data_IF_379717302450
#
_entry.id   IF_379717302450
#
_cell.length_a   1.000
_cell.length_b   1.000
_cell.length_c   1.000
_cell.angle_alpha   90.00
_cell.angle_beta   90.00
_cell.angle_gamma   90.00
#
_symmetry.space_group_name_H-M   'P 1'
#
loop_
_entity.id
_entity.type
_entity.pdbx_description
1 polymer ?
#
# COMPACT_ATOMS: atom_id res chain seq x y z
N UNK A 1 -20.25 7.98 14.36
CA UNK A 1 -20.26 8.23 12.31
C UNK A 1 -19.13 9.39 11.82
N UNK A 2 -18.17 9.48 12.38
CA UNK A 2 -17.26 10.49 12.36
C UNK A 2 -16.36 8.88 11.43
N UNK A 3 -15.52 8.26 12.08
CA UNK A 3 -14.46 7.26 12.48
C UNK A 3 -13.79 6.40 11.05
N UNK A 4 -14.81 6.31 10.60
CA UNK A 4 -15.34 5.26 9.62
C UNK A 4 -14.91 6.18 8.08
N UNK A 5 -15.87 7.52 7.80
CA UNK A 5 -15.53 8.22 6.36
C UNK A 5 -13.70 8.82 6.75
N UNK A 6 -13.39 8.92 8.23
CA UNK A 6 -12.17 9.81 8.32
C UNK A 6 -10.81 8.53 7.94
N UNK A 7 -10.63 7.31 8.59
CA UNK A 7 -10.14 6.56 7.88
C UNK A 7 -9.96 5.94 6.05
N UNK A 8 -11.61 6.10 5.43
CA UNK A 8 -11.99 6.05 4.12
C UNK A 8 -11.03 7.04 3.35
N UNK A 9 -10.76 8.56 3.97
CA UNK A 9 -10.26 9.60 3.52
C UNK A 9 -9.16 9.50 3.68
N UNK A 10 -8.21 8.58 4.61
CA UNK A 10 -7.00 8.56 4.83
C UNK A 10 -6.42 7.51 4.13
N UNK A 11 -7.06 6.22 3.86
CA UNK A 11 -7.10 5.32 2.83
C UNK A 11 -6.88 6.27 1.63
N UNK A 12 -7.94 6.47 0.94
CA UNK A 12 -7.63 7.49 -0.29
C UNK A 12 -6.47 8.42 -0.60
N UNK A 13 -6.44 8.90 0.35
CA UNK A 13 -5.01 9.67 0.32
C UNK A 13 -3.76 8.92 0.31
N UNK A 14 -3.60 7.55 0.76
CA UNK A 14 -2.37 6.99 0.47
C UNK A 14 -2.35 6.35 -0.75
N UNK A 15 -3.57 5.88 -1.13
CA UNK A 15 -3.65 5.13 -2.35
C UNK A 15 -3.68 6.30 -3.93
N UNK A 16 -3.84 7.36 -3.60
CA UNK A 16 -3.54 8.57 -4.74
C UNK A 16 -2.18 8.88 -4.64
N UNK A 17 -1.11 8.82 -3.43
CA UNK A 17 -0.17 9.28 -3.38
C UNK A 17 0.83 8.04 -3.87
N UNK A 18 0.12 6.75 -4.42
CA UNK A 18 0.93 5.99 -5.15
C UNK A 18 0.49 6.11 -6.95
N UNK A 19 -0.73 6.69 -6.84
CA UNK A 19 -1.03 7.16 -8.08
C UNK A 19 -0.20 8.78 -8.60
N UNK A 20 0.54 9.00 -7.85
CA UNK A 20 1.74 10.48 -8.38
C UNK A 20 2.50 9.31 -9.53
N UNK A 21 2.53 10.70 -10.72
CA UNK A 21 3.38 9.77 -11.89
C UNK A 21 4.49 9.89 -11.11
N UNK A 22 5.21 10.94 -10.48
CA UNK A 22 6.57 11.21 -10.40
C UNK A 22 7.21 10.44 -9.27
N UNK A 23 6.38 10.43 -8.37
CA UNK A 23 6.41 9.15 -7.17
C UNK A 23 6.70 7.80 -7.91
N UNK A 24 5.48 7.37 -8.82
CA UNK A 24 5.47 6.04 -8.75
C UNK A 24 6.98 5.93 -9.80
N UNK A 25 7.54 6.83 -10.85
CA UNK A 25 8.89 6.64 -11.36
C UNK A 25 9.69 6.60 -10.37
N UNK A 26 9.86 6.94 -9.59
CA UNK A 26 10.79 7.19 -8.28
C UNK A 26 11.11 5.77 -7.80
N UNK A 27 9.87 5.33 -7.45
CA UNK A 27 9.86 4.34 -6.87
C UNK A 27 10.15 2.71 -7.19
N UNK A 28 9.93 2.68 -8.62
CA UNK A 28 10.57 1.84 -9.53
C UNK A 28 11.67 2.12 -9.82
N UNK A 29 12.25 3.16 -9.50
CA UNK A 29 13.82 3.23 -10.11
C UNK A 29 14.63 3.03 -8.97
N UNK A 30 14.01 2.84 -7.90
CA UNK A 30 14.11 2.28 -6.24
C UNK A 30 14.56 0.87 -6.02
N UNK A 31 13.51 0.94 -6.44
CA UNK A 31 13.19 -1.37 -6.72
C UNK A 31 14.05 -1.63 -7.63
N UNK A 32 14.12 -1.27 -8.56
CA UNK A 32 14.85 -1.54 -10.04
C UNK A 32 16.69 -1.36 -9.75
N UNK A 33 16.80 -0.61 -8.75
CA UNK A 33 18.46 -0.50 -7.95
C UNK A 33 18.57 -1.34 -7.02
N UNK A 34 17.66 -1.60 -6.50
CA UNK A 34 17.63 -2.82 -4.90
C UNK A 34 18.03 -4.04 -5.61
N UNK A 35 17.53 -4.59 -6.87
CA UNK A 35 18.00 -5.51 -7.56
C UNK A 35 19.60 -5.70 -7.93
N UNK A 36 19.99 -4.59 -8.11
CA UNK A 36 21.67 -4.68 -8.78
C UNK A 36 22.33 -4.28 -7.49
N UNK A 37 21.97 -3.32 -6.45
CA UNK A 37 22.58 -3.30 -5.64
C UNK A 37 22.12 -3.73 -3.90
N UNK A 38 23.30 -4.94 -3.69
CA UNK A 38 23.12 -5.73 -2.54
C UNK A 38 22.57 -4.91 -1.08
N UNK A 39 23.07 -4.09 -1.13
CA UNK A 39 22.93 -3.67 0.35
C UNK A 39 22.28 -2.23 0.17
N UNK A 40 21.42 -1.65 -0.95
CA UNK A 40 20.09 -1.00 -0.80
C UNK A 40 18.67 -2.06 -0.90
N UNK A 41 19.36 -3.37 -1.70
CA UNK A 41 18.36 -4.28 -1.60
C UNK A 41 17.74 -4.75 0.30
N UNK A 42 18.92 -5.33 0.86
CA UNK A 42 18.68 -5.48 2.16
C UNK A 42 17.90 -4.22 3.13
N UNK A 43 18.65 -2.69 2.70
CA UNK A 43 17.50 -1.73 3.49
C UNK A 43 16.19 -1.61 3.63
N UNK A 44 16.15 -1.81 1.37
CA UNK A 44 14.75 -2.44 1.28
C UNK A 44 13.71 -3.24 1.96
N UNK A 45 14.38 -4.74 2.21
CA UNK A 45 13.84 -5.56 2.79
C UNK A 45 13.86 -5.38 4.74
N UNK A 46 14.81 -4.75 5.07
CA UNK A 46 14.57 -4.60 6.67
C UNK A 46 13.53 -3.60 6.26
N UNK A 47 13.19 -2.44 6.03
CA UNK A 47 12.37 -1.41 6.37
C UNK A 47 11.05 -1.79 5.84
N UNK A 48 10.84 -2.77 5.05
CA UNK A 48 9.80 -3.28 4.38
C UNK A 48 8.74 -4.29 5.90
N UNK A 49 10.04 -5.03 6.48
CA UNK A 49 9.93 -5.79 7.40
C UNK A 49 9.46 -5.00 8.91
N UNK A 50 10.47 -3.96 9.25
CA UNK A 50 9.40 -3.22 9.95
C UNK A 50 8.03 -2.46 9.92
N UNK A 51 8.01 -2.43 8.50
CA UNK A 51 6.98 -1.64 8.30
C UNK A 51 5.85 -2.73 8.16
N UNK A 52 5.99 -3.42 7.87
CA UNK A 52 4.51 -4.93 7.87
C UNK A 52 4.64 -4.91 9.51
N UNK A 53 5.68 -5.42 10.63
CA UNK A 53 5.06 -5.28 11.68
C UNK A 53 4.53 -4.17 12.65
N UNK A 54 4.79 -3.14 12.23
CA UNK A 54 4.05 -1.30 12.68
C UNK A 54 2.41 -1.72 11.97
N UNK A 55 2.52 -1.87 10.88
CA UNK A 55 1.09 -2.31 10.41
C UNK A 55 0.24 -3.46 11.12
N UNK A 56 1.03 -4.34 11.57
CA UNK A 56 0.30 -5.68 12.52
C UNK A 56 -0.31 -4.87 13.63
N UNK A 57 0.66 -4.33 14.43
CA UNK A 57 0.62 -3.84 15.85
C UNK A 57 -0.52 -2.54 15.76
N UNK A 58 -0.93 -2.13 14.48
CA UNK A 58 -1.99 -1.32 14.34
C UNK A 58 -3.40 -1.82 14.25
N UNK A 59 -3.48 -2.55 13.22
CA UNK A 59 -4.21 -3.42 13.13
C UNK A 59 -5.10 -4.54 13.86
N UNK A 60 -4.06 -5.08 14.76
CA UNK A 60 -4.50 -5.68 16.38
C UNK A 60 -5.15 -4.62 17.04
N UNK A 61 -5.35 -3.56 17.16
CA UNK A 61 -6.16 -2.84 17.88
C UNK A 61 -7.37 -2.31 17.69
N UNK A 62 -7.76 -2.90 16.27
CA UNK A 62 -9.21 -2.42 15.58
C UNK A 62 -9.53 -3.77 14.78
N UNK A 63 -8.84 -5.10 15.23
CA UNK A 63 -9.94 -5.96 13.82
C UNK A 63 -9.55 -7.35 15.05
N UNK A 64 -10.84 -7.96 15.36
CA UNK A 64 -10.56 -8.95 16.20
C UNK A 64 -10.13 -10.34 15.06
N UNK A 65 -8.88 -10.90 14.70
CA UNK A 65 -8.62 -12.29 14.25
C UNK A 65 -7.46 -12.90 14.33
N UNK A 66 -7.02 -13.49 14.15
CA UNK A 66 -5.68 -14.33 14.40
C UNK A 66 -4.56 -13.30 13.65
N UNK A 67 -3.03 -13.06 14.63
CA UNK A 67 -2.45 -12.63 14.14
C UNK A 67 -1.97 -13.39 12.69
N UNK A 68 -1.85 -14.47 12.37
CA UNK A 68 -1.82 -14.76 11.21
C UNK A 68 -2.61 -14.37 9.73
N UNK A 69 -3.73 -14.04 10.17
CA UNK A 69 -4.70 -13.81 9.22
C UNK A 69 -4.51 -12.09 8.94
N UNK A 70 -4.32 -11.60 9.93
CA UNK A 70 -3.64 -9.86 9.76
C UNK A 70 -2.62 -9.83 8.92
N UNK A 71 -1.72 -11.17 8.82
CA UNK A 71 0.08 -11.02 8.21
C UNK A 71 -0.64 -10.95 6.46
N UNK A 72 -1.22 -12.14 6.37
CA UNK A 72 -2.24 -12.35 5.08
C UNK A 72 -2.77 -11.06 4.73
N UNK A 73 -3.97 -10.73 5.12
CA UNK A 73 -4.27 -9.04 4.80
C UNK A 73 -3.53 -8.02 4.93
N UNK A 74 -2.70 -7.97 5.25
CA UNK A 74 -1.29 -7.46 5.06
C UNK A 74 -0.39 -7.09 3.80
N UNK A 75 -0.03 -8.38 3.59
CA UNK A 75 0.54 -8.94 1.98
C UNK A 75 -0.44 -8.68 0.64
N UNK A 76 -1.79 -9.36 1.27
CA UNK A 76 -2.20 -8.87 -0.29
C UNK A 76 -3.19 -6.64 -0.46
N UNK A 77 -2.63 -6.25 1.21
CA UNK A 77 -3.51 -4.71 0.69
C UNK A 77 -1.76 -4.43 -0.01
N UNK A 78 -0.85 -4.78 0.68
CA UNK A 78 0.77 -4.29 -0.05
C UNK A 78 0.91 -4.43 -1.20
N UNK A 79 0.38 -5.87 -1.35
CA UNK A 79 0.70 -6.16 -3.19
C UNK A 79 -0.39 -5.31 -3.74
N UNK A 80 -1.67 -5.02 -3.97
CA UNK A 80 -2.37 -4.47 -4.18
C UNK A 80 -1.93 -2.70 -4.62
N UNK A 81 -1.53 -2.37 -3.11
CA UNK A 81 -0.86 -0.74 -3.46
C UNK A 81 0.50 -0.35 -4.35
N UNK A 82 1.33 -1.59 -4.21
CA UNK A 82 2.21 -1.39 -4.74
C UNK A 82 2.45 -1.85 -6.14
N UNK A 83 1.16 -2.64 -6.74
CA UNK A 83 0.76 -2.93 -7.79
C UNK A 83 0.39 -1.30 -8.57
N UNK A 84 -0.25 -0.65 -8.05
CA UNK A 84 -0.51 0.85 -8.49
C UNK A 84 0.55 1.62 -9.39
N UNK A 85 1.92 1.82 -8.62
CA UNK A 85 2.53 2.47 -9.44
C UNK A 85 2.87 1.80 -10.76
N UNK A 86 3.23 0.82 -10.73
CA UNK A 86 3.55 0.31 -12.53
C UNK A 86 2.30 0.50 -13.25
N UNK A 87 1.58 0.31 -12.89
CA UNK A 87 0.04 0.24 -13.51
C UNK A 87 0.08 1.46 -14.12
N UNK A 88 0.16 2.68 -13.54
CA UNK A 88 0.62 4.09 -13.74
C UNK A 88 1.19 4.17 -14.58
N UNK A 89 2.50 3.68 -14.70
CA UNK A 89 3.38 3.96 -15.60
C UNK A 89 3.17 3.29 -17.06
N UNK A 90 2.86 2.14 -17.11
CA UNK A 90 2.11 1.74 -18.46
C UNK A 90 1.15 2.29 -18.97
N UNK A 91 -0.11 2.90 -18.16
CA UNK A 91 -1.20 3.42 -18.41
C UNK A 91 -1.50 4.87 -17.81
N UNK A 92 -0.52 6.03 -18.37
CA UNK A 92 -0.55 7.46 -17.85
C UNK A 92 -1.83 7.75 -17.85
N UNK A 93 -2.84 7.67 -18.58
CA UNK A 93 -4.17 8.33 -18.22
C UNK A 93 -4.80 7.60 -17.84
N UNK A 94 -4.77 6.20 -16.96
CA UNK A 94 -5.92 6.18 -16.05
C UNK A 94 -6.95 7.46 -15.12
N UNK A 95 -7.89 7.26 -15.32
CA UNK A 95 -8.73 7.57 -14.36
C UNK A 95 -8.26 7.53 -12.77
N UNK A 96 -7.12 8.11 -12.10
CA UNK A 96 -6.75 8.15 -10.85
C UNK A 96 -7.73 8.42 -9.39
N UNK A 97 -8.34 9.08 -9.77
CA UNK A 97 -9.54 9.34 -8.61
C UNK A 97 -10.59 8.53 -8.58
N UNK A 98 -11.09 7.77 -9.85
CA UNK A 98 -11.97 6.51 -9.60
C UNK A 98 -11.48 5.29 -9.36
N UNK A 99 -10.02 5.11 -9.43
CA UNK A 99 -9.21 3.92 -9.14
C UNK A 99 -9.32 4.38 -8.17
N UNK A 100 -8.81 5.13 -7.04
CA UNK A 100 -8.42 5.35 -5.40
C UNK A 100 -9.63 5.36 -5.11
N UNK A 101 -10.77 5.54 -5.17
CA UNK A 101 -12.10 5.37 -4.62
C UNK A 101 -12.32 3.92 -4.48
N UNK A 102 -12.43 2.92 -5.84
CA UNK A 102 -12.48 1.80 -6.13
C UNK A 102 -11.35 0.64 -4.90
N UNK A 103 -10.22 1.47 -5.09
CA UNK A 103 -9.16 1.02 -4.47
C UNK A 103 -9.62 1.10 -2.97
N UNK A 104 -9.94 1.99 -2.55
CA UNK A 104 -10.25 2.65 -0.93
C UNK A 104 -11.61 1.84 -0.42
N UNK A 105 -12.44 1.29 -1.25
CA UNK A 105 -13.27 0.53 -0.93
C UNK A 105 -12.92 -0.80 -0.95
N UNK A 106 -12.29 -1.24 -1.75
CA UNK A 106 -11.84 -2.60 -1.68
C UNK A 106 -10.69 -3.05 -0.15
N UNK A 107 -9.91 -1.86 0.18
CA UNK A 107 -9.16 -2.23 1.30
C UNK A 107 -10.50 -2.31 2.55
N UNK A 108 -11.23 -1.02 2.56
CA UNK A 108 -12.01 -1.02 3.60
C UNK A 108 -12.57 -1.86 3.74
N UNK A 109 -13.71 -2.18 3.03
CA UNK A 109 -14.30 -3.80 3.13
C UNK A 109 -13.82 -4.66 3.87
N UNK A 110 -12.40 -5.31 3.26
CA UNK A 110 -11.88 -6.16 3.69
C UNK A 110 -11.13 -5.93 5.46
N UNK A 111 -11.71 -4.74 5.71
CA UNK A 111 -11.35 -5.08 7.37
C UNK A 111 -12.52 -4.11 8.26
N UNK A 112 -13.61 -4.29 7.71
CA UNK A 112 -15.00 -4.15 7.96
C UNK A 112 -16.07 -5.07 8.38
#
# INVERSE_FOLDING_TARGET
>A
MGGEQEVREHVKRIVLSRLDSQTAKISLEILSECTRNGRMGEILREFDAQWREALLEVMKKHIQVSDDDLRRRIEMNLTLMDGLSPRLVAHPDLDREALAADVTEHIVACHC
#
